data_IF_576185356176
#
_entry.id   IF_576185356176
#
_cell.length_a   1.000
_cell.length_b   1.000
_cell.length_c   1.000
_cell.angle_alpha   90.00
_cell.angle_beta   90.00
_cell.angle_gamma   90.00
#
_symmetry.space_group_name_H-M   'P 1'
#
loop_
_entity.id
_entity.type
_entity.pdbx_description
1 polymer ?
#
# COMPACT_ATOMS: atom_id res chain seq x y z
N UNK A 1 13.01 -32.73 31.51
CA UNK A 1 12.75 -31.49 30.78
C UNK A 1 12.21 -31.37 29.51
N UNK A 2 11.50 -30.13 29.86
CA UNK A 2 10.15 -29.70 28.69
C UNK A 2 11.16 -29.63 27.44
N UNK A 3 10.63 -29.88 26.17
CA UNK A 3 10.90 -28.84 25.03
C UNK A 3 10.57 -27.53 24.71
N UNK A 4 10.70 -26.60 23.81
CA UNK A 4 10.30 -25.04 23.59
C UNK A 4 9.02 -25.46 23.51
N UNK A 5 8.31 -24.18 23.98
CA UNK A 5 7.19 -24.09 23.47
C UNK A 5 7.20 -23.37 21.86
N UNK A 6 5.93 -23.13 21.48
CA UNK A 6 5.83 -22.74 20.06
C UNK A 6 6.04 -21.44 19.54
N UNK A 7 5.66 -20.70 20.92
CA UNK A 7 6.18 -19.22 20.50
C UNK A 7 7.51 -18.58 20.53
N UNK A 8 8.31 -19.55 21.10
CA UNK A 8 10.01 -19.87 21.34
C UNK A 8 10.55 -20.24 19.95
N UNK A 9 9.73 -21.61 19.45
CA UNK A 9 10.21 -21.41 18.05
C UNK A 9 9.39 -20.79 16.82
N UNK A 10 8.71 -19.95 16.72
CA UNK A 10 8.21 -18.81 16.32
C UNK A 10 9.02 -17.66 16.38
N UNK A 11 9.72 -17.05 17.61
CA UNK A 11 10.60 -16.16 17.61
C UNK A 11 12.06 -16.68 17.12
N UNK A 12 12.53 -17.94 16.76
CA UNK A 12 13.21 -18.38 16.42
C UNK A 12 13.91 -17.67 14.75
N UNK A 13 12.45 -17.49 13.80
CA UNK A 13 12.27 -17.29 12.75
C UNK A 13 12.31 -18.43 11.65
N UNK A 14 12.37 -19.31 11.78
CA UNK A 14 12.48 -20.81 10.89
C UNK A 14 11.70 -20.49 9.51
N UNK A 15 11.90 -21.49 8.80
CA UNK A 15 11.29 -21.28 7.27
C UNK A 15 9.31 -21.81 7.90
N UNK A 16 9.58 -22.57 8.78
CA UNK A 16 8.13 -22.98 9.19
C UNK A 16 7.08 -21.81 9.33
N UNK A 17 7.63 -20.87 10.30
CA UNK A 17 7.07 -19.20 10.37
C UNK A 17 7.16 -18.56 9.78
N UNK A 18 7.90 -18.38 8.58
CA UNK A 18 8.41 -16.89 7.99
C UNK A 18 7.57 -16.69 6.81
N UNK A 19 6.56 -15.92 6.82
CA UNK A 19 5.80 -16.03 5.80
C UNK A 19 6.71 -15.55 4.13
N UNK A 20 6.20 -15.86 3.23
CA UNK A 20 6.72 -16.69 2.12
C UNK A 20 6.95 -14.74 0.82
N UNK A 21 7.66 -14.04 1.95
CA UNK A 21 7.84 -12.50 1.10
C UNK A 21 8.35 -12.55 -0.28
N UNK A 22 8.44 -13.81 -1.01
CA UNK A 22 8.84 -13.61 -2.40
C UNK A 22 7.84 -13.61 -3.32
N UNK A 23 6.64 -13.79 -2.47
CA UNK A 23 5.18 -14.00 -3.44
C UNK A 23 4.42 -12.34 -3.08
N UNK A 24 4.80 -11.59 -2.49
CA UNK A 24 4.48 -9.92 -2.15
C UNK A 24 5.04 -9.24 -3.53
N UNK A 25 3.85 -8.97 -3.97
CA UNK A 25 4.23 -7.70 -5.15
C UNK A 25 4.80 -6.90 -4.73
N UNK A 26 4.25 -5.54 -3.52
CA UNK A 26 4.85 -4.61 -3.68
C UNK A 26 4.69 -4.18 -2.24
N UNK A 27 5.50 -3.44 -1.38
CA UNK A 27 5.45 -2.74 -0.10
C UNK A 27 4.68 -1.46 -0.94
N UNK A 28 3.77 -1.11 -0.09
CA UNK A 28 2.43 -0.02 -0.43
C UNK A 28 3.50 1.08 0.77
N UNK A 29 4.13 2.16 0.01
CA UNK A 29 3.94 3.57 0.71
C UNK A 29 3.23 4.51 0.42
N UNK A 30 2.92 5.58 0.71
CA UNK A 30 2.57 7.29 0.32
C UNK A 30 4.17 7.28 -0.21
N UNK A 31 3.73 7.96 -1.34
CA UNK A 31 4.63 9.03 -2.17
C UNK A 31 5.40 10.65 -1.67
N UNK A 32 6.47 10.16 -1.49
CA UNK A 32 6.72 11.79 -1.51
C UNK A 32 6.64 12.41 -0.04
N UNK A 33 7.03 13.35 0.23
CA UNK A 33 6.83 14.14 1.52
C UNK A 33 5.52 15.09 1.40
N UNK A 34 5.18 15.19 3.16
CA UNK A 34 4.21 16.01 3.26
C UNK A 34 4.06 17.29 2.91
N UNK A 35 5.11 17.78 2.31
CA UNK A 35 4.91 19.18 1.75
C UNK A 35 4.55 19.29 0.22
N UNK A 36 4.80 18.64 -0.20
CA UNK A 36 4.67 18.54 -1.92
C UNK A 36 3.31 17.60 -2.03
N UNK A 37 2.79 17.86 -3.04
CA UNK A 37 0.97 17.28 -3.99
C UNK A 37 1.54 16.48 -5.01
N UNK A 38 1.28 15.08 -5.00
CA UNK A 38 1.93 14.21 -5.85
C UNK A 38 0.41 14.08 -6.53
N UNK A 39 0.41 13.88 -7.89
CA UNK A 39 -0.82 13.63 -8.19
C UNK A 39 -0.29 12.18 -9.46
N UNK A 40 -1.33 11.33 -9.34
CA UNK A 40 -1.24 10.13 -10.30
C UNK A 40 -2.50 9.49 -10.84
N UNK A 41 -2.29 8.35 -11.58
CA UNK A 41 -3.65 7.97 -12.32
C UNK A 41 -3.69 6.73 -12.47
N UNK A 42 -4.26 5.97 -11.83
CA UNK A 42 -4.92 4.04 -11.49
C UNK A 42 -4.32 3.82 -13.40
N UNK A 43 -3.50 3.09 -13.43
CA UNK A 43 -3.50 2.31 -14.81
C UNK A 43 -4.35 0.98 -14.80
N UNK A 44 -4.44 0.31 -13.50
CA UNK A 44 -4.43 -1.09 -13.00
C UNK A 44 -4.83 -1.29 -11.42
N UNK A 45 -5.60 -2.25 -11.69
CA UNK A 45 -5.86 -2.99 -10.29
C UNK A 45 -5.53 -4.78 -10.27
N UNK A 46 -4.87 -4.73 -9.43
CA UNK A 46 -4.22 -6.47 -9.25
C UNK A 46 -4.61 -6.91 -8.14
N UNK A 47 -4.64 -8.22 -7.45
CA UNK A 47 -4.91 -9.22 -6.62
C UNK A 47 -3.37 -8.89 -5.71
N UNK A 48 -3.04 -8.53 -4.57
CA UNK A 48 -1.87 -9.11 -3.91
C UNK A 48 -1.92 -10.24 -3.12
N UNK A 49 -0.93 -11.00 -3.39
CA UNK A 49 -1.41 -12.16 -2.33
C UNK A 49 -1.07 -12.26 -1.02
N UNK A 50 0.37 -11.18 -0.47
CA UNK A 50 0.43 -10.53 0.73
C UNK A 50 -0.82 -10.44 1.88
N UNK A 51 -1.85 -9.74 1.26
CA UNK A 51 -3.04 -8.79 1.97
C UNK A 51 -4.77 -9.29 1.57
N UNK A 52 -4.18 -10.35 0.83
CA UNK A 52 -5.79 -11.01 0.28
C UNK A 52 -6.63 -9.87 -0.10
N UNK A 53 -6.47 -8.93 -0.76
CA UNK A 53 -6.92 -7.63 -1.25
C UNK A 53 -6.38 -6.84 -2.36
N UNK A 54 -7.04 -6.26 -3.16
CA UNK A 54 -6.89 -5.66 -4.50
C UNK A 54 -5.96 -4.50 -4.20
N UNK A 55 -5.00 -4.25 -5.01
CA UNK A 55 -4.36 -3.03 -5.12
C UNK A 55 -4.14 -2.64 -6.27
N UNK A 56 -4.04 -1.39 -6.50
CA UNK A 56 -3.69 -0.68 -7.43
C UNK A 56 -2.61 0.26 -7.70
N UNK A 57 -2.37 -0.05 -8.94
CA UNK A 57 -1.02 0.31 -9.87
C UNK A 57 -1.39 1.53 -10.06
N UNK A 58 -0.28 2.46 -10.21
CA UNK A 58 -0.86 4.14 -10.14
C UNK A 58 0.54 4.63 -10.97
N UNK A 59 0.81 4.90 -12.15
CA UNK A 59 1.44 6.23 -12.66
C UNK A 59 1.29 7.23 -12.73
N UNK A 60 2.43 7.91 -11.73
CA UNK A 60 2.48 9.57 -11.49
C UNK A 60 2.63 10.55 -12.85
N UNK A 61 2.65 11.63 -12.52
CA UNK A 61 3.04 12.59 -13.12
C UNK A 61 4.54 13.12 -13.64
N UNK A 62 5.22 12.23 -12.97
CA UNK A 62 6.97 11.58 -12.54
C UNK A 62 7.38 10.82 -13.87
N UNK A 63 6.14 10.11 -14.29
CA UNK A 63 6.10 8.90 -15.10
C UNK A 63 6.74 7.71 -14.17
N UNK A 64 6.42 7.74 -13.23
CA UNK A 64 7.31 6.14 -12.27
C UNK A 64 5.74 5.72 -11.53
N UNK A 65 6.05 4.64 -11.58
CA UNK A 65 4.93 3.74 -11.24
C UNK A 65 4.61 2.97 -9.94
N UNK A 66 3.65 3.15 -9.43
CA UNK A 66 3.97 2.96 -7.93
C UNK A 66 2.58 1.97 -7.71
N UNK A 67 2.93 1.38 -6.25
CA UNK A 67 1.54 0.63 -5.60
C UNK A 67 0.55 1.45 -4.66
N UNK A 68 -0.75 1.53 -4.97
CA UNK A 68 -1.29 2.20 -3.75
C UNK A 68 -2.24 1.37 -3.03
N UNK A 69 -3.20 1.31 -2.03
CA UNK A 69 -4.01 0.75 -1.17
C UNK A 69 -5.26 1.63 -1.98
N UNK A 70 -6.23 0.48 -2.77
CA UNK A 70 -7.07 0.80 -3.28
C UNK A 70 -8.51 0.85 -2.53
N UNK A 71 -9.11 1.92 -2.46
CA UNK A 71 -10.20 2.22 -1.81
C UNK A 71 -11.63 1.52 -2.50
N UNK A 72 -12.75 1.31 -1.78
CA UNK A 72 -13.84 0.52 -2.42
C UNK A 72 -14.61 1.84 -3.30
N UNK A 73 -15.22 1.63 -4.60
CA UNK A 73 -15.34 2.46 -5.93
C UNK A 73 -14.39 3.22 -6.64
N UNK A 74 -13.20 2.99 -6.62
CA UNK A 74 -11.98 3.06 -7.08
C UNK A 74 -11.77 2.24 -8.29
N UNK A 75 -11.65 2.96 -9.46
CA UNK A 75 -11.53 2.42 -10.85
C UNK A 75 -10.36 3.07 -11.48
N UNK A 76 -9.89 1.74 -12.89
CA UNK A 76 -8.84 2.51 -14.08
C UNK A 76 -9.08 3.82 -14.61
N UNK A 77 -8.02 4.59 -14.41
CA UNK A 77 -8.38 5.88 -15.37
C UNK A 77 -8.66 6.97 -14.27
N UNK A 78 -9.04 6.78 -13.14
CA UNK A 78 -9.42 7.51 -11.82
C UNK A 78 -7.87 8.27 -11.11
N UNK A 79 -7.95 9.53 -11.17
CA UNK A 79 -6.71 10.44 -10.71
C UNK A 79 -7.00 10.49 -9.44
N UNK A 80 -5.55 10.28 -8.67
CA UNK A 80 -5.58 10.00 -7.29
C UNK A 80 -4.60 11.06 -6.66
N UNK A 81 -4.48 11.77 -6.12
CA UNK A 81 -3.48 12.62 -5.07
C UNK A 81 -2.96 12.64 -3.75
N UNK A 82 -1.60 12.99 -3.47
CA UNK A 82 -0.94 12.77 -1.86
C UNK A 82 -1.02 14.29 -1.83
N UNK A 83 -1.00 14.99 -0.24
CA UNK A 83 -0.62 15.95 0.04
C UNK A 83 -1.53 16.64 0.26
N UNK A 84 -1.05 18.29 0.71
CA UNK A 84 -1.88 19.24 1.53
C UNK A 84 -2.94 19.90 0.14
N UNK A 85 -2.55 19.77 -0.91
CA UNK A 85 -3.68 20.20 -2.00
C UNK A 85 -4.32 19.16 -3.15
N UNK A 86 -4.26 18.14 -2.30
CA UNK A 86 -5.45 16.72 -2.44
C UNK A 86 -7.04 17.30 -2.42
N UNK A 87 -7.87 16.75 -2.82
CA UNK A 87 -9.34 16.93 -2.60
C UNK A 87 -9.71 16.43 -1.74
N UNK A 88 -10.87 16.42 -0.93
CA UNK A 88 -11.07 15.40 0.93
C UNK A 88 -11.88 14.52 -0.48
N UNK A 89 -11.66 13.45 -0.79
CA UNK A 89 -11.85 12.81 -1.75
C UNK A 89 -11.12 10.99 -1.27
N UNK A 90 -12.72 9.93 -1.51
CA UNK A 90 -11.80 8.78 -1.38
C UNK A 90 -10.46 8.06 -2.31
N UNK A 91 -9.71 7.54 -1.93
CA UNK A 91 -8.57 7.34 -2.56
C UNK A 91 -7.18 8.33 -2.65
N UNK A 92 -7.62 9.76 -2.30
CA UNK A 92 -6.67 11.10 -2.30
C UNK A 92 -6.23 10.40 -0.55
N UNK A 93 -5.01 11.13 -0.50
CA UNK A 93 -4.02 11.01 1.47
C UNK A 93 -3.74 12.40 1.25
N UNK A 94 -4.38 12.65 2.43
CA UNK A 94 -4.31 14.14 3.18
C UNK A 94 -3.49 13.86 4.36
N UNK A 95 -3.13 14.92 5.02
CA UNK A 95 -3.00 15.06 6.70
C UNK A 95 -3.97 15.05 7.41
N UNK A 96 -3.73 14.62 8.70
CA UNK A 96 -5.02 14.39 9.68
C UNK A 96 -5.91 15.28 10.04
N UNK A 97 -5.33 16.24 9.92
CA UNK A 97 -5.79 17.92 10.31
C UNK A 97 -6.38 18.48 9.08
N UNK A 98 -6.17 17.90 7.84
CA UNK A 98 -6.85 18.61 6.53
C UNK A 98 -8.20 17.80 6.32
N UNK A 99 -8.56 16.82 7.16
CA UNK A 99 -10.05 15.75 7.20
C UNK A 99 -10.54 16.49 7.60
N UNK A 100 -11.94 16.58 7.54
CA UNK A 100 -13.15 17.15 8.25
C UNK A 100 -13.64 15.75 9.24
#
# INVERSE_FOLDING_TARGET
MGKRIISQNRGRGGPTYRAPSHLYKAELKHPGYVTETIRGKIIDIEHDPARHAPIAKVELESGEKIYMLVTEGMGVGEAVAWGPEAEVKNGNTLKMNDIP
#
